data_IF_963525592995
#
_entry.id   IF_963525592995
#
_cell.length_a   1.000
_cell.length_b   1.000
_cell.length_c   1.000
_cell.angle_alpha   90.00
_cell.angle_beta   90.00
_cell.angle_gamma   90.00
#
_symmetry.space_group_name_H-M   'P 1'
#
loop_
_entity.id
_entity.type
_entity.pdbx_description
1 polymer ?
#
# COMPACT_ATOMS: atom_id res chain seq x y z
N UNK A 1 20.21 2.55 -1.53
CA UNK A 1 20.87 1.83 -0.86
C UNK A 1 20.50 0.10 -0.61
N UNK A 2 21.21 -0.87 -1.35
CA UNK A 2 20.65 -2.04 -1.17
C UNK A 2 20.73 -2.80 0.19
N UNK A 3 19.54 -3.71 0.42
CA UNK A 3 19.37 -4.07 1.76
C UNK A 3 18.58 -3.67 3.06
N UNK A 4 17.29 -2.65 2.63
CA UNK A 4 16.95 -1.97 3.43
C UNK A 4 15.90 -2.67 4.40
N UNK A 5 15.71 -4.10 4.04
CA UNK A 5 15.04 -4.94 4.82
C UNK A 5 15.63 -6.18 5.14
N UNK A 6 16.80 -6.53 5.33
CA UNK A 6 17.87 -7.44 5.96
C UNK A 6 16.93 -8.11 7.26
N UNK A 7 17.41 -9.71 7.26
CA UNK A 7 15.90 -9.82 8.78
C UNK A 7 15.10 -9.32 9.16
N UNK A 8 14.32 -8.85 8.45
CA UNK A 8 13.03 -8.48 8.58
C UNK A 8 12.19 -9.91 8.31
N UNK A 9 10.95 -10.22 9.27
CA UNK A 9 10.04 -10.91 8.58
C UNK A 9 8.60 -10.11 8.02
N UNK A 10 7.81 -10.06 6.59
CA UNK A 10 6.90 -9.32 6.40
C UNK A 10 5.68 -10.45 5.73
N UNK A 11 4.22 -10.01 6.47
CA UNK A 11 3.30 -10.39 5.55
C UNK A 11 2.84 -9.37 4.74
N UNK A 12 2.40 -10.04 3.54
CA UNK A 12 2.19 -9.31 2.64
C UNK A 12 0.25 -9.54 2.51
N UNK A 13 -0.36 -8.98 2.24
CA UNK A 13 -1.75 -9.53 1.86
C UNK A 13 -1.97 -8.57 0.78
N UNK A 14 -2.88 -9.54 -0.10
CA UNK A 14 -3.36 -9.36 -1.45
C UNK A 14 -2.06 -9.61 -2.67
N UNK A 15 -1.20 -10.37 -2.20
CA UNK A 15 0.21 -10.65 -2.93
C UNK A 15 0.35 -11.50 -3.85
N UNK A 16 -0.91 -12.28 -4.14
CA UNK A 16 -1.31 -12.60 -5.44
C UNK A 16 -0.65 -11.73 -6.78
N UNK A 17 -1.19 -10.56 -6.73
CA UNK A 17 -1.47 -9.69 -7.78
C UNK A 17 -1.51 -8.53 -7.20
N UNK A 18 -1.29 -7.71 -8.53
CA UNK A 18 -0.81 -5.84 -8.24
C UNK A 18 -0.01 -5.24 -7.20
N UNK A 19 -0.31 -4.46 -6.61
CA UNK A 19 0.42 -4.34 -5.01
C UNK A 19 0.56 -5.08 -4.18
N UNK A 20 -0.19 -5.67 -3.67
CA UNK A 20 0.61 -6.82 -3.17
C UNK A 20 2.04 -7.54 -3.72
N UNK A 21 1.77 -8.20 -4.94
CA UNK A 21 2.81 -8.56 -5.33
C UNK A 21 4.23 -7.76 -5.59
N UNK A 22 3.80 -6.80 -5.73
CA UNK A 22 4.84 -5.43 -5.63
C UNK A 22 5.92 -5.25 -4.73
N UNK A 23 4.74 -5.23 -3.74
CA UNK A 23 5.37 -4.97 -2.11
C UNK A 23 5.71 -6.18 -2.12
N UNK A 24 6.00 -7.43 -2.26
CA UNK A 24 6.43 -8.56 -1.99
C UNK A 24 7.19 -8.99 -2.38
N UNK A 25 7.35 -8.43 -4.06
CA UNK A 25 8.74 -8.52 -4.73
C UNK A 25 9.74 -7.63 -4.19
N UNK A 26 9.58 -6.44 -3.85
CA UNK A 26 10.64 -5.24 -3.55
C UNK A 26 11.17 -5.50 -1.82
N UNK A 27 9.93 -6.35 -1.35
CA UNK A 27 10.23 -6.57 0.36
C UNK A 27 11.36 -7.65 -0.07
N UNK A 28 11.48 -9.04 -0.41
CA UNK A 28 12.01 -9.57 -0.99
C UNK A 28 13.92 -9.14 -1.76
N UNK A 29 13.80 -8.22 -2.25
CA UNK A 29 14.78 -7.60 -2.99
C UNK A 29 15.25 -7.13 -2.07
N UNK A 30 15.16 -6.70 -1.20
CA UNK A 30 15.68 -5.65 0.36
C UNK A 30 16.19 -6.83 1.00
N UNK A 31 15.99 -7.95 1.25
CA UNK A 31 16.19 -8.82 2.05
C UNK A 31 15.45 -9.51 3.05
N UNK A 32 14.35 -8.69 2.84
CA UNK A 32 13.01 -9.67 3.71
C UNK A 32 12.55 -10.62 3.78
N UNK A 33 12.21 -11.78 4.50
CA UNK A 33 11.68 -13.15 4.66
C UNK A 33 10.18 -12.86 4.47
N UNK A 34 9.11 -13.01 3.24
CA UNK A 34 7.86 -12.31 3.32
C UNK A 34 7.21 -13.61 2.86
N UNK A 35 5.88 -13.14 4.39
CA UNK A 35 5.10 -14.23 3.92
C UNK A 35 3.33 -13.81 3.30
N UNK A 36 3.16 -14.69 2.07
CA UNK A 36 1.90 -14.20 1.53
C UNK A 36 0.75 -14.54 2.08
N UNK A 37 -0.29 -13.60 1.73
CA UNK A 37 -1.53 -13.81 2.30
C UNK A 37 -2.65 -13.41 1.44
N UNK A 38 -4.04 -13.97 0.89
CA UNK A 38 -5.09 -13.41 -0.25
C UNK A 38 -6.33 -13.59 0.56
N UNK A 39 -6.77 -12.25 -0.09
CA UNK A 39 -8.65 -12.83 0.37
C UNK A 39 -9.61 -11.73 -0.38
N UNK A 40 -10.44 -12.16 -1.33
CA UNK A 40 -11.30 -11.22 -2.15
C UNK A 40 -12.41 -10.74 -1.66
N UNK A 41 -12.80 -9.46 -2.07
CA UNK A 41 -14.18 -9.12 -1.74
C UNK A 41 -14.78 -8.15 -2.77
N UNK A 42 -16.18 -7.92 -3.42
CA UNK A 42 -17.05 -6.62 -3.83
C UNK A 42 -17.29 -5.73 -2.65
N UNK A 43 -18.29 -4.60 -3.72
CA UNK A 43 -18.10 -3.57 -3.28
C UNK A 43 -18.26 -2.62 -1.88
N UNK A 44 -19.56 -3.01 -1.62
CA UNK A 44 -19.93 -2.02 -0.23
C UNK A 44 -19.33 -2.71 1.08
N UNK A 45 -18.93 -4.54 0.85
CA UNK A 45 -17.97 -4.35 2.31
C UNK A 45 -16.45 -4.52 2.16
N UNK A 46 -15.72 -4.10 0.68
CA UNK A 46 -14.55 -3.81 0.44
C UNK A 46 -14.39 -1.74 1.06
N UNK A 47 -15.59 -0.80 1.15
CA UNK A 47 -15.20 0.40 1.35
C UNK A 47 -15.07 0.15 3.45
N UNK A 48 -16.61 -0.61 3.56
CA UNK A 48 -16.27 -0.69 5.18
C UNK A 48 -15.14 -1.75 5.20
N UNK A 49 -14.47 -2.69 4.75
CA UNK A 49 -13.26 -3.29 5.44
C UNK A 49 -12.01 -2.32 5.06
N UNK A 50 -11.88 -1.22 4.17
CA UNK A 50 -10.76 -0.29 4.03
C UNK A 50 -11.01 0.88 5.60
N UNK A 51 -12.18 1.53 5.68
CA UNK A 51 -12.44 2.05 6.62
C UNK A 51 -12.16 0.97 8.30
N UNK A 52 -12.40 0.05 8.15
CA UNK A 52 -12.10 -0.79 9.39
C UNK A 52 -10.19 -1.32 9.65
N UNK A 53 -9.37 -1.04 8.70
CA UNK A 53 -8.05 -1.46 8.29
C UNK A 53 -7.58 0.26 8.69
N UNK A 54 -7.67 1.61 8.63
CA UNK A 54 -7.53 2.46 9.16
C UNK A 54 -7.90 2.64 10.73
N UNK A 55 -8.66 2.48 11.43
CA UNK A 55 -8.46 2.50 12.86
C UNK A 55 -8.36 0.86 13.00
N UNK A 56 -8.34 0.00 12.35
CA UNK A 56 -7.31 -0.99 13.53
C UNK A 56 -5.29 -1.24 13.37
N UNK A 57 -4.95 0.19 12.27
CA UNK A 57 -3.59 0.44 12.13
C UNK A 57 -3.09 1.25 13.20
N UNK A 58 -4.64 2.31 13.64
CA UNK A 58 -3.97 3.03 14.98
C UNK A 58 -4.43 2.25 16.25
N UNK A 59 -4.92 1.39 16.33
CA UNK A 59 -5.29 0.83 17.64
C UNK A 59 -3.78 -0.63 17.46
N UNK A 60 -3.54 -0.85 16.55
CA UNK A 60 -2.27 -1.72 17.03
C UNK A 60 -0.66 -0.87 16.91
N UNK A 61 -1.08 0.17 16.60
CA UNK A 61 0.36 1.35 16.21
C UNK A 61 -0.13 1.77 18.22
N UNK A 62 -0.83 1.82 18.71
CA UNK A 62 -0.79 1.94 20.53
C UNK A 62 -0.71 0.78 20.92
N UNK A 63 -1.45 -0.06 20.94
CA UNK A 63 -1.16 -1.65 21.95
C UNK A 63 0.43 -2.04 21.42
N UNK A 64 0.82 -1.92 20.67
CA UNK A 64 2.61 -2.54 20.34
C UNK A 64 3.46 -1.43 20.61
N UNK A 65 2.79 0.16 21.18
CA UNK A 65 3.84 0.78 21.35
C UNK A 65 5.11 0.68 21.94
N UNK A 66 4.56 -0.37 23.18
CA UNK A 66 5.93 -0.13 24.58
C UNK A 66 6.85 -1.52 23.94
N UNK A 67 7.19 -2.14 22.35
CA UNK A 67 7.70 -3.15 22.02
C UNK A 67 8.58 -2.56 20.87
N UNK A 68 7.87 -1.02 20.57
CA UNK A 68 8.78 -0.49 19.01
C UNK A 68 8.13 -0.63 18.19
N UNK A 69 6.93 -1.61 17.87
CA UNK A 69 6.52 -2.05 16.80
C UNK A 69 5.31 -0.78 15.80
N UNK A 70 6.02 -0.20 15.18
CA UNK A 70 5.25 0.62 13.88
C UNK A 70 4.03 -0.24 13.07
N UNK A 71 3.16 0.29 12.67
CA UNK A 71 1.57 -0.10 12.22
C UNK A 71 1.36 1.15 11.56
N UNK A 72 1.52 1.35 10.14
CA UNK A 72 1.51 2.42 9.21
C UNK A 72 0.43 1.70 8.35
N UNK A 73 -0.49 2.22 7.53
CA UNK A 73 -1.20 2.01 6.36
C UNK A 73 -0.75 2.42 5.00
N UNK A 74 -0.70 2.37 3.96
CA UNK A 74 -0.83 2.79 2.94
C UNK A 74 -2.09 3.08 2.11
N UNK A 75 -2.20 4.37 1.44
CA UNK A 75 -3.76 4.28 0.71
C UNK A 75 -3.27 4.51 -0.67
N UNK A 76 -3.44 3.87 -1.19
CA UNK A 76 -3.00 3.55 -2.83
C UNK A 76 -4.44 4.72 -3.81
N UNK A 77 -3.62 5.03 -4.69
CA UNK A 77 -4.87 5.89 -5.45
C UNK A 77 -5.01 4.81 -6.65
N UNK A 78 -5.44 4.97 -7.97
CA UNK A 78 -5.50 4.10 -9.22
C UNK A 78 -3.85 3.84 -8.97
N UNK A 79 -3.93 2.54 -9.87
CA UNK A 79 -2.21 2.04 -9.92
C UNK A 79 -2.22 0.86 -11.17
N UNK A 80 -1.38 1.17 -12.02
CA UNK A 80 -0.92 0.41 -12.93
C UNK A 80 -0.84 -1.25 -12.59
N UNK A 81 -1.86 -1.72 -12.48
CA UNK A 81 -1.98 -3.01 -11.87
C UNK A 81 -2.56 -3.85 -12.76
N UNK A 82 -2.88 -5.48 -12.72
CA UNK A 82 -3.44 -6.41 -12.95
C UNK A 82 -4.67 -5.96 -12.60
N UNK A 83 -5.24 -5.47 -11.56
CA UNK A 83 -7.12 -4.68 -11.15
C UNK A 83 -7.25 -4.15 -12.40
N UNK A 84 -6.08 -3.06 -12.30
CA UNK A 84 -6.52 -1.64 -12.73
C UNK A 84 -7.30 -2.02 -14.71
N UNK A 85 -6.42 -2.87 -14.93
CA UNK A 85 -6.74 -3.68 -16.50
C UNK A 85 -8.50 -3.91 -16.36
N UNK A 86 -8.45 -4.68 -15.01
CA UNK A 86 -9.92 -5.48 -14.77
C UNK A 86 -11.25 -4.50 -14.67
N UNK A 87 -10.67 -3.37 -13.89
CA UNK A 87 -12.05 -2.88 -13.30
C UNK A 87 -11.73 -1.22 -13.24
N UNK A 88 -10.87 -1.02 -14.22
CA UNK A 88 -10.60 0.71 -14.62
C UNK A 88 -10.30 1.12 -16.13
N UNK A 89 -9.60 0.35 -16.83
CA UNK A 89 -9.52 0.25 -18.00
C UNK A 89 -10.97 0.39 -18.68
N UNK A 90 -11.63 -0.36 -18.27
CA UNK A 90 -12.97 -1.27 -19.39
C UNK A 90 -13.99 0.11 -18.69
N UNK A 91 -14.13 0.65 -17.73
CA UNK A 91 -14.89 2.14 -17.32
C UNK A 91 -14.82 3.60 -17.23
N UNK A 92 -13.12 3.72 -17.93
CA UNK A 92 -12.80 5.02 -17.91
C UNK A 92 -12.11 4.96 -19.13
N UNK A 93 -11.79 6.20 -19.92
CA UNK A 93 -10.94 6.28 -21.13
C UNK A 93 -9.48 7.04 -19.82
N UNK A 94 -8.30 6.81 -21.01
CA UNK A 94 -6.90 7.28 -19.84
C UNK A 94 -7.05 9.11 -19.94
N UNK A 95 -7.78 9.68 -20.72
CA UNK A 95 -8.26 11.00 -20.81
C UNK A 95 -9.00 11.75 -19.76
N UNK A 96 -9.88 10.77 -18.98
CA UNK A 96 -10.95 10.97 -18.18
C UNK A 96 -9.75 10.45 -16.87
N UNK A 97 -9.13 9.40 -16.76
CA UNK A 97 -7.98 9.48 -15.55
C UNK A 97 -7.13 10.24 -15.58
N UNK A 98 -6.36 11.44 -16.55
CA UNK A 98 -5.30 11.85 -16.46
C UNK A 98 -6.20 13.49 -15.59
N UNK A 99 -7.10 13.84 -16.13
CA UNK A 99 -8.10 14.98 -15.51
C UNK A 99 -8.50 14.77 -13.93
N UNK A 100 -8.49 13.46 -13.45
CA UNK A 100 -8.72 13.08 -12.02
C UNK A 100 -7.49 13.23 -11.39
N UNK A 101 -6.78 12.93 -11.72
CA UNK A 101 -5.44 13.37 -10.95
C UNK A 101 -4.50 14.48 -10.74
N UNK A 102 -4.36 15.34 -10.01
CA UNK A 102 -3.26 16.04 -9.93
C UNK A 102 -2.03 16.24 -10.52
N UNK A 103 -1.66 15.16 -10.38
CA UNK A 103 -0.32 14.09 -10.63
C UNK A 103 -0.42 13.46 -12.23
N UNK A 104 -1.59 13.94 -12.95
CA UNK A 104 -2.08 13.63 -14.30
C UNK A 104 -1.76 12.25 -14.98
N UNK A 105 -2.80 11.07 -14.03
CA UNK A 105 -3.04 10.29 -14.54
C UNK A 105 -2.58 8.59 -13.34
N UNK A 106 -2.70 7.36 -13.72
CA UNK A 106 -2.43 6.50 -12.23
C UNK A 106 -1.17 6.42 -11.70
N UNK A 107 -0.45 6.28 -10.71
CA UNK A 107 0.65 5.58 -10.64
C UNK A 107 0.86 4.34 -10.68
N UNK A 108 2.63 4.31 -10.99
CA UNK A 108 2.90 2.53 -11.21
C UNK A 108 3.23 1.90 -9.80
N UNK A 109 3.70 0.33 -9.69
CA UNK A 109 3.37 0.14 -8.53
C UNK A 109 4.67 0.50 -7.69
N UNK A 110 6.02 0.41 -8.50
CA UNK A 110 6.64 1.49 -7.86
C UNK A 110 6.34 2.43 -7.01
N UNK A 111 5.79 2.99 -7.70
CA UNK A 111 5.40 4.37 -6.62
C UNK A 111 4.78 3.98 -5.10
N UNK A 112 4.15 3.08 -4.78
CA UNK A 112 3.94 2.26 -3.80
C UNK A 112 4.48 1.72 -3.23
N UNK A 113 5.47 0.94 -3.71
CA UNK A 113 6.48 -0.33 -2.86
C UNK A 113 7.41 0.97 -2.61
N UNK A 114 7.70 2.07 -3.02
CA UNK A 114 8.53 3.07 -2.35
C UNK A 114 8.28 3.52 -1.05
N UNK A 115 7.14 3.72 -1.13
CA UNK A 115 6.26 4.12 0.66
C UNK A 115 6.59 3.11 1.49
N UNK A 116 6.14 1.94 0.81
CA UNK A 116 6.30 0.63 2.23
C UNK A 116 7.56 0.65 2.52
N UNK A 117 8.89 0.81 1.52
CA UNK A 117 10.08 0.57 2.12
C UNK A 117 10.08 1.87 2.99
N UNK A 118 9.72 2.81 2.67
CA UNK A 118 10.52 4.12 3.72
C UNK A 118 9.33 3.93 4.80
N UNK A 119 8.29 3.16 5.09
CA UNK A 119 7.51 2.68 6.41
C UNK A 119 8.26 1.61 7.17
N UNK A 120 9.00 0.63 6.14
CA UNK A 120 9.47 -0.50 7.16
C UNK A 120 11.10 -0.42 7.42
N UNK A 121 11.56 0.93 7.43
CA UNK A 121 13.31 1.28 7.43
C UNK A 121 13.23 1.85 8.53
N UNK A 122 14.25 2.68 9.02
CA UNK A 122 14.45 3.48 9.96
C UNK A 122 14.24 5.26 9.86
N UNK A 123 13.83 5.32 8.88
CA UNK A 123 13.74 6.30 8.66
C UNK A 123 12.33 6.67 9.25
N UNK A 124 11.35 5.96 9.27
CA UNK A 124 9.96 6.47 9.93
C UNK A 124 9.99 5.67 11.49
N UNK A 125 11.19 5.79 11.91
CA UNK A 125 11.53 5.33 13.39
C UNK A 125 10.47 6.17 14.03
N UNK A 126 10.42 7.49 13.87
CA UNK A 126 9.19 8.20 14.44
C UNK A 126 7.65 8.15 14.41
N UNK A 127 7.15 7.45 13.60
CA UNK A 127 6.09 7.53 12.93
C UNK A 127 5.44 6.10 13.06
N UNK A 128 4.29 6.01 13.24
CA UNK A 128 2.97 4.86 13.70
C UNK A 128 1.74 5.23 13.39
N UNK A 129 1.09 4.60 13.47
CA UNK A 129 -0.29 4.97 13.42
C UNK A 129 -1.37 5.37 12.03
N UNK A 130 -0.27 5.68 11.04
CA UNK A 130 -0.55 6.73 10.24
C UNK A 130 -1.11 6.20 8.57
N UNK A 131 -2.05 6.71 8.28
CA UNK A 131 -2.50 6.40 7.01
C UNK A 131 -2.24 7.02 5.74
N UNK A 132 -1.12 6.63 4.95
CA UNK A 132 -0.85 7.38 4.18
C UNK A 132 -1.16 7.46 2.71
N UNK A 133 -1.51 8.90 1.77
CA UNK A 133 -2.16 8.52 0.53
C UNK A 133 -0.90 8.65 0.28
N UNK A 134 -0.72 7.97 -1.06
CA UNK A 134 0.04 7.73 -2.54
C UNK A 134 -0.93 7.55 -3.76
N UNK A 135 -1.24 8.89 -3.82
CA UNK A 135 -2.66 8.47 -4.99
C UNK A 135 -2.48 9.66 -6.14
N UNK A 136 -1.23 10.39 -6.01
CA UNK A 136 -0.68 11.22 -6.70
C UNK A 136 -1.83 12.46 -6.51
N UNK A 137 -1.94 13.12 -5.55
CA UNK A 137 -3.02 13.91 -5.28
C UNK A 137 -4.77 13.81 -5.38
N UNK A 138 -5.18 13.08 -5.88
CA UNK A 138 -6.79 12.06 -5.96
C UNK A 138 -7.36 12.39 -4.74
N UNK A 139 -7.03 12.41 -3.34
CA UNK A 139 -7.80 12.58 -2.29
C UNK A 139 -7.82 14.16 -1.95
N UNK A 140 -7.00 14.98 -2.05
CA UNK A 140 -5.89 16.09 -1.74
C UNK A 140 -6.89 17.63 -2.11
N UNK A 141 -8.33 17.10 -2.61
CA UNK A 141 -9.07 18.19 -3.48
C UNK A 141 -10.19 18.62 -2.38
#
# INVERSE_FOLDING_TARGET
MPNRLQNKIAIVTGSSSGLGRAIALLYAKEGASVLCADLRPEAPSYCASKGAVANLTRNIAIDYSKQLIHCNAICPGHVETAIFAETTQNMMTPAEMDKMYPFKGPGRPVDVARMAVVLACEDSSWMTGACVAVDGGFTAR
#
